data_IF_377900959603
#
_entry.id   IF_377900959603
#
_cell.length_a   1.000
_cell.length_b   1.000
_cell.length_c   1.000
_cell.angle_alpha   90.00
_cell.angle_beta   90.00
_cell.angle_gamma   90.00
#
_symmetry.space_group_name_H-M   'P 1'
#
loop_
_entity.id
_entity.type
_entity.pdbx_description
1 polymer ?
#
# COMPACT_ATOMS: atom_id res chain seq x y z
N UNK A 1 -8.84 -6.02 -12.52
CA UNK A 1 -7.98 -6.56 -13.62
C UNK A 1 -6.11 -6.39 -12.92
N UNK A 2 -5.97 -6.65 -12.10
CA UNK A 2 -4.59 -6.61 -11.62
C UNK A 2 -3.56 -7.70 -12.09
N UNK A 3 -2.89 -6.95 -13.07
CA UNK A 3 -1.29 -7.24 -13.53
C UNK A 3 -0.26 -7.00 -12.54
N UNK A 4 -0.13 -7.89 -11.70
CA UNK A 4 1.22 -8.19 -11.14
C UNK A 4 1.97 -8.61 -12.22
N UNK A 5 2.77 -7.78 -12.28
CA UNK A 5 4.00 -8.03 -13.22
C UNK A 5 5.14 -8.94 -12.78
N UNK A 6 4.82 -10.12 -13.09
CA UNK A 6 5.51 -11.49 -12.26
C UNK A 6 7.20 -11.07 -12.98
N UNK A 7 7.86 -10.76 -11.98
CA UNK A 7 8.81 -10.58 -12.42
C UNK A 7 10.27 -11.86 -13.01
N UNK A 8 9.22 -13.42 -12.91
CA UNK A 8 9.70 -14.43 -13.10
C UNK A 8 8.75 -15.16 -13.86
N UNK A 9 9.40 -15.43 -15.20
CA UNK A 9 8.47 -16.47 -16.05
C UNK A 9 9.03 -18.12 -15.99
N UNK A 10 8.49 -18.68 -14.63
CA UNK A 10 9.13 -20.20 -15.33
C UNK A 10 8.87 -20.84 -16.85
N UNK A 11 10.20 -20.97 -17.35
CA UNK A 11 10.12 -21.44 -18.30
C UNK A 11 10.36 -23.01 -18.57
N UNK A 12 10.97 -23.72 -17.38
CA UNK A 12 10.68 -25.29 -17.23
C UNK A 12 11.28 -26.01 -15.95
N UNK A 13 11.43 -26.76 -15.77
CA UNK A 13 11.45 -27.53 -14.74
C UNK A 13 12.87 -27.32 -13.75
N UNK A 14 13.83 -26.92 -14.68
CA UNK A 14 15.14 -26.96 -14.46
C UNK A 14 15.93 -25.34 -14.34
N UNK A 15 15.10 -24.22 -14.83
CA UNK A 15 15.19 -23.03 -15.43
C UNK A 15 14.37 -21.98 -15.16
N UNK A 16 14.80 -20.72 -14.95
CA UNK A 16 13.84 -19.37 -14.50
C UNK A 16 14.20 -18.47 -15.45
N UNK A 17 13.35 -17.91 -15.93
CA UNK A 17 14.04 -16.64 -16.74
C UNK A 17 13.80 -15.04 -15.99
N UNK A 18 15.00 -14.71 -15.45
CA UNK A 18 14.47 -12.92 -15.11
C UNK A 18 14.45 -12.15 -15.70
N UNK A 19 13.54 -11.54 -15.15
CA UNK A 19 13.49 -10.00 -16.21
C UNK A 19 14.89 -9.78 -16.13
N UNK A 20 15.41 -9.24 -17.27
CA UNK A 20 16.59 -8.00 -16.99
C UNK A 20 17.70 -8.98 -17.13
N UNK A 21 17.93 -10.15 -17.48
CA UNK A 21 19.05 -11.29 -17.58
C UNK A 21 18.45 -11.66 -19.48
N UNK A 22 19.22 -11.92 -19.69
CA UNK A 22 19.09 -12.35 -21.25
C UNK A 22 19.41 -14.01 -21.27
N UNK A 23 20.60 -14.59 -20.41
CA UNK A 23 20.57 -15.96 -19.84
C UNK A 23 19.60 -16.91 -18.87
N UNK A 24 19.23 -18.21 -18.97
CA UNK A 24 18.65 -18.51 -18.23
C UNK A 24 19.10 -18.75 -16.70
N UNK A 25 18.53 -19.11 -16.16
CA UNK A 25 19.19 -19.35 -15.02
C UNK A 25 18.68 -20.86 -14.30
N UNK A 26 19.50 -21.61 -14.43
CA UNK A 26 19.36 -22.86 -14.14
C UNK A 26 19.37 -23.26 -12.81
N UNK A 27 18.64 -24.38 -12.02
CA UNK A 27 18.78 -24.77 -10.28
C UNK A 27 18.42 -26.31 -10.11
N UNK A 28 18.66 -26.50 -9.12
CA UNK A 28 18.26 -27.84 -8.43
C UNK A 28 17.03 -28.06 -7.73
N UNK A 29 16.41 -26.37 -6.84
CA UNK A 29 16.01 -25.91 -6.14
C UNK A 29 15.91 -24.74 -6.29
N UNK A 30 14.47 -24.38 -6.46
CA UNK A 30 14.06 -23.09 -6.26
C UNK A 30 13.28 -22.20 -5.34
N UNK A 31 13.72 -21.16 -4.42
CA UNK A 31 12.50 -20.88 -3.42
C UNK A 31 12.64 -19.14 -3.91
N UNK A 32 11.00 -18.78 -3.78
CA UNK A 32 10.34 -17.41 -4.39
C UNK A 32 10.11 -16.75 -2.82
N UNK A 33 10.89 -15.83 -2.78
CA UNK A 33 10.96 -15.33 -1.13
C UNK A 33 11.18 -13.86 -1.96
N UNK A 34 10.31 -13.17 -2.97
CA UNK A 34 10.47 -11.68 -3.18
C UNK A 34 9.42 -11.10 -2.02
N UNK A 35 8.29 -11.15 -1.41
CA UNK A 35 7.56 -10.76 -1.24
C UNK A 35 6.44 -10.04 -1.75
N UNK A 36 5.59 -9.35 -0.97
CA UNK A 36 4.64 -8.43 -2.28
C UNK A 36 4.90 -6.85 -2.48
N UNK A 37 4.51 -6.17 -3.65
CA UNK A 37 4.44 -5.23 -4.62
C UNK A 37 3.35 -4.30 -4.04
N UNK A 38 3.34 -3.21 -2.89
CA UNK A 38 2.37 -2.24 -3.18
C UNK A 38 2.53 -0.99 -2.65
N UNK A 39 2.02 -0.04 -3.01
CA UNK A 39 2.25 1.29 -3.03
C UNK A 39 2.58 1.71 -1.63
N UNK A 40 3.44 2.93 -1.69
CA UNK A 40 3.59 3.60 -0.43
C UNK A 40 2.03 4.31 -0.08
N UNK A 41 2.12 4.47 1.37
CA UNK A 41 2.98 4.43 2.64
C UNK A 41 3.22 2.61 2.54
N UNK A 42 2.80 1.82 2.61
CA UNK A 42 2.84 1.05 3.02
C UNK A 42 4.12 0.09 2.48
N UNK A 43 4.78 0.12 1.49
CA UNK A 43 5.81 0.05 0.85
C UNK A 43 6.84 0.82 0.32
N UNK A 44 8.15 0.50 0.74
CA UNK A 44 9.33 1.71 0.42
C UNK A 44 10.22 1.10 -1.11
N UNK A 45 9.82 1.60 -1.94
CA UNK A 45 10.83 1.50 -3.27
C UNK A 45 12.41 1.27 -3.20
N UNK A 46 12.49 2.61 -2.13
CA UNK A 46 13.56 3.02 -2.37
C UNK A 46 15.25 2.29 -1.79
N UNK A 47 16.03 2.48 -2.40
CA UNK A 47 17.01 1.27 -2.24
C UNK A 47 18.15 1.65 -0.94
N UNK A 48 17.91 2.90 -0.76
CA UNK A 48 18.56 3.60 0.15
C UNK A 48 17.85 4.43 1.60
N UNK A 49 17.99 3.98 2.59
CA UNK A 49 17.31 4.17 3.93
C UNK A 49 16.88 5.82 4.01
N UNK A 50 18.15 6.39 4.08
CA UNK A 50 17.76 7.94 3.85
C UNK A 50 16.69 8.57 3.03
N UNK A 51 16.75 7.79 1.64
CA UNK A 51 15.92 8.13 0.63
C UNK A 51 14.58 8.20 1.08
N UNK A 52 14.73 6.39 1.70
CA UNK A 52 12.85 6.28 2.25
C UNK A 52 12.34 7.19 3.64
N UNK A 53 13.81 7.40 4.75
CA UNK A 53 13.14 8.61 5.74
C UNK A 53 12.74 9.79 4.94
N UNK A 54 13.17 10.40 4.05
CA UNK A 54 13.11 11.79 3.33
C UNK A 54 11.32 11.68 2.68
N UNK A 55 11.15 10.51 2.27
CA UNK A 55 10.23 10.19 2.04
C UNK A 55 9.17 10.20 2.87
N UNK A 56 9.24 9.21 4.13
CA UNK A 56 8.40 9.15 5.46
C UNK A 56 8.42 10.86 5.96
N UNK A 57 9.32 11.56 5.85
CA UNK A 57 8.87 12.98 6.69
C UNK A 57 8.28 14.12 5.76
N UNK A 58 8.48 13.95 4.27
CA UNK A 58 7.26 14.81 3.61
C UNK A 58 6.20 14.32 3.43
N UNK A 59 5.97 12.56 3.68
CA UNK A 59 4.15 12.37 4.36
C UNK A 59 4.25 12.80 5.70
N UNK A 60 4.59 13.10 6.34
CA UNK A 60 4.56 13.18 7.53
C UNK A 60 3.92 14.74 7.74
N UNK A 61 5.06 15.85 6.87
CA UNK A 61 4.72 17.10 6.79
C UNK A 61 3.49 17.48 6.18
N UNK A 62 3.29 16.69 5.33
CA UNK A 62 1.92 17.21 4.22
C UNK A 62 0.61 17.00 5.55
N UNK A 63 0.85 15.18 6.16
CA UNK A 63 -0.03 15.03 6.69
C UNK A 63 -0.58 16.13 7.96
N UNK A 64 0.26 16.94 8.09
CA UNK A 64 0.78 17.91 9.37
C UNK A 64 -0.14 19.27 8.70
N UNK A 65 0.08 19.60 7.28
CA UNK A 65 -0.81 20.75 6.61
C UNK A 65 -1.93 20.10 6.62
N UNK A 66 -2.34 19.30 5.80
CA UNK A 66 -4.06 18.41 5.75
C UNK A 66 -4.82 18.97 6.55
N UNK A 67 -6.08 19.99 6.29
CA UNK A 67 -7.44 19.73 6.66
C UNK A 67 -8.30 18.54 6.77
N UNK A 68 -8.39 18.30 5.38
CA UNK A 68 -9.13 17.38 5.02
C UNK A 68 -8.39 15.76 4.70
N UNK A 69 -8.26 14.92 4.57
CA UNK A 69 -7.05 13.83 4.00
C UNK A 69 -8.40 12.25 3.91
N UNK A 70 -8.24 12.28 2.54
CA UNK A 70 -8.63 11.23 1.83
C UNK A 70 -7.61 9.81 2.22
N UNK A 71 -8.18 8.62 2.66
CA UNK A 71 -7.46 7.10 2.57
C UNK A 71 -8.59 6.41 1.63
N UNK A 72 -7.49 5.51 1.38
CA UNK A 72 -8.18 4.93 0.18
C UNK A 72 -7.81 2.84 0.56
N UNK A 73 -8.35 2.35 0.53
CA UNK A 73 -8.63 0.94 0.78
C UNK A 73 -9.18 0.09 2.50
N UNK A 74 -8.82 -1.22 2.76
CA UNK A 74 -9.69 -1.17 3.76
C UNK A 74 -8.74 -2.62 4.34
N UNK A 75 -7.21 -2.48 3.81
CA UNK A 75 -6.12 -3.46 4.65
C UNK A 75 -5.72 -2.65 5.71
N UNK A 76 -4.65 -3.60 6.61
CA UNK A 76 -4.44 -3.22 7.83
C UNK A 76 -3.54 -2.14 7.72
N UNK A 77 -2.98 -1.58 6.75
CA UNK A 77 -1.83 -0.55 6.97
C UNK A 77 -2.64 0.61 6.52
N UNK A 78 -3.51 0.65 5.96
CA UNK A 78 -4.33 2.05 5.75
C UNK A 78 -5.21 2.02 6.97
N UNK A 79 -6.17 1.40 6.90
CA UNK A 79 -6.52 1.35 8.85
C UNK A 79 -5.65 1.71 10.06
N UNK A 80 -4.47 1.05 10.31
CA UNK A 80 -3.58 1.48 11.07
C UNK A 80 -3.29 3.10 11.05
N UNK A 81 -2.91 3.83 9.43
CA UNK A 81 -2.76 4.97 9.30
C UNK A 81 -4.07 6.01 9.64
N UNK A 82 -5.36 5.68 9.45
CA UNK A 82 -6.07 6.29 9.67
C UNK A 82 -6.28 6.26 11.00
N UNK A 83 -5.80 5.51 12.10
CA UNK A 83 -6.14 5.43 13.65
C UNK A 83 -4.93 6.20 13.91
N UNK A 84 -4.12 6.57 13.95
CA UNK A 84 -2.75 7.54 14.27
C UNK A 84 -3.26 8.77 14.03
N UNK A 85 -3.44 8.94 12.50
CA UNK A 85 -4.12 10.24 12.24
C UNK A 85 -4.77 10.98 13.16
N UNK A 86 -6.24 10.13 12.99
CA UNK A 86 -7.34 10.55 13.98
C UNK A 86 -6.63 10.55 15.21
N UNK A 87 -5.76 10.00 16.06
CA UNK A 87 -5.36 9.94 17.19
C UNK A 87 -4.91 11.21 17.61
N UNK A 88 -3.69 11.38 16.89
CA UNK A 88 -2.56 12.23 17.07
C UNK A 88 -3.46 14.14 16.73
N UNK A 89 -4.23 13.96 15.69
CA UNK A 89 -4.70 15.13 14.62
C UNK A 89 -5.94 15.48 14.97
N UNK A 90 -6.36 15.37 16.20
CA UNK A 90 -7.94 15.38 16.65
C UNK A 90 -9.22 16.75 15.75
N UNK A 91 -8.41 17.67 15.19
CA UNK A 91 -9.11 18.28 14.43
C UNK A 91 -9.60 18.29 12.76
N UNK A 92 -8.53 16.96 12.44
CA UNK A 92 -8.41 16.88 11.18
C UNK A 92 -9.62 16.01 10.69
N UNK A 93 -10.48 16.10 9.17
CA UNK A 93 -11.30 15.53 8.69
C UNK A 93 -10.70 13.89 7.94
N UNK A 94 -10.85 13.39 8.61
CA UNK A 94 -10.35 11.83 7.48
C UNK A 94 -11.26 11.34 7.16
N UNK A 95 -11.24 10.73 5.84
CA UNK A 95 -12.17 10.33 5.13
C UNK A 95 -12.19 9.18 4.32
N UNK A 96 -12.16 7.34 5.09
CA UNK A 96 -11.75 6.39 4.25
C UNK A 96 -12.45 5.71 3.86
N UNK A 97 -12.16 5.25 2.24
CA UNK A 97 -12.72 4.87 1.36
C UNK A 97 -12.58 3.44 1.00
N UNK A 98 -13.25 2.50 0.96
CA UNK A 98 -12.99 1.16 0.38
C UNK A 98 -14.02 0.99 -0.61
N UNK A 99 -13.59 -0.30 -1.83
CA UNK A 99 -14.47 -0.90 -2.51
C UNK A 99 -15.13 -2.65 -2.19
N UNK A 100 -14.47 -2.71 -0.66
CA UNK A 100 -15.66 -3.36 -0.15
C UNK A 100 -16.51 -3.34 0.63
N UNK A 101 -17.34 -4.10 1.51
CA UNK A 101 -18.06 -3.94 2.65
C UNK A 101 -17.74 -4.06 3.34
N UNK A 102 -16.22 -4.39 4.08
CA UNK A 102 -16.00 -4.79 5.38
C UNK A 102 -14.75 -4.47 5.31
N UNK A 103 -13.79 -3.86 6.45
CA UNK A 103 -12.06 -3.78 6.62
C UNK A 103 -12.13 -4.72 7.27
N UNK A 104 -10.58 -5.68 7.34
CA UNK A 104 -9.61 -6.18 6.99
C UNK A 104 -10.23 -7.45 6.32
N UNK A 105 -11.43 -7.38 5.69
CA UNK A 105 -12.05 -9.11 5.43
C UNK A 105 -12.78 -9.47 6.71
N UNK A 106 -13.90 -10.72 6.46
CA UNK A 106 -14.62 -11.40 7.10
C UNK A 106 -13.63 -11.68 8.69
N UNK A 107 -14.49 -11.59 9.61
CA UNK A 107 -13.81 -12.09 10.90
C UNK A 107 -12.16 -11.70 11.70
N UNK A 108 -11.62 -10.46 11.45
CA UNK A 108 -10.52 -10.06 11.70
C UNK A 108 -11.05 -9.36 13.57
N UNK A 109 -11.70 -8.33 12.90
CA UNK A 109 -11.91 -7.48 14.28
C UNK A 109 -13.09 -7.01 14.74
N UNK A 110 -14.08 -7.43 15.59
CA UNK A 110 -15.45 -7.11 15.75
C UNK A 110 -15.30 -5.53 16.74
N UNK A 111 -15.75 -4.79 15.86
CA UNK A 111 -15.86 -3.18 16.37
C UNK A 111 -15.29 -2.02 15.92
N UNK A 112 -13.89 -2.57 14.59
CA UNK A 112 -13.00 -1.53 14.50
C UNK A 112 -13.92 -0.64 13.49
N UNK A 113 -14.42 -1.18 12.98
CA UNK A 113 -15.65 0.38 12.49
C UNK A 113 -16.37 1.26 13.39
N UNK A 114 -17.15 0.87 14.42
CA UNK A 114 -17.10 1.62 15.55
C UNK A 114 -15.73 2.12 16.11
N UNK A 115 -14.74 1.63 16.41
CA UNK A 115 -13.48 2.57 16.82
C UNK A 115 -12.85 3.54 16.28
N UNK A 116 -12.98 3.82 14.81
CA UNK A 116 -13.19 4.28 13.67
C UNK A 116 -13.82 5.75 13.67
N UNK A 117 -14.90 5.26 13.79
CA UNK A 117 -16.15 6.28 13.39
C UNK A 117 -15.49 6.93 15.00
N UNK A 118 -15.96 6.33 16.44
CA UNK A 118 -15.45 6.99 17.42
C UNK A 118 -14.12 8.11 17.60
N UNK A 119 -13.26 7.83 17.04
CA UNK A 119 -11.96 8.64 16.47
C UNK A 119 -12.48 9.88 15.58
N UNK A 120 -14.15 10.21 15.06
CA UNK A 120 -14.41 11.15 13.68
C UNK A 120 -13.74 10.44 12.46
N UNK A 121 -13.19 9.65 11.98
CA UNK A 121 -13.02 8.85 10.74
C UNK A 121 -14.45 8.35 10.01
N UNK A 122 -14.71 9.58 9.30
CA UNK A 122 -15.93 8.73 7.98
C UNK A 122 -15.31 7.76 7.38
N UNK A 123 -16.15 6.93 6.76
CA UNK A 123 -16.24 5.32 6.11
C UNK A 123 -17.09 5.25 5.02
N UNK A 124 -16.17 5.59 4.22
CA UNK A 124 -17.53 4.94 2.81
C UNK A 124 -16.99 3.55 2.06
N UNK A 125 -18.16 3.03 1.78
CA UNK A 125 -18.01 1.48 1.65
C UNK A 125 -18.54 1.14 -0.03
N UNK A 126 -18.44 0.08 -0.64
CA UNK A 126 -18.79 0.05 -1.70
C UNK A 126 -18.55 0.87 -2.82
N UNK A 127 -17.14 1.92 -2.71
CA UNK A 127 -16.87 2.99 -3.85
C UNK A 127 -15.57 2.78 -4.35
N UNK A 128 -15.90 1.78 -5.20
CA UNK A 128 -14.01 1.83 -6.21
C UNK A 128 -13.46 2.78 -7.10
N UNK A 129 -12.52 3.06 -6.55
CA UNK A 129 -11.92 4.82 -6.48
C UNK A 129 -10.99 4.05 -8.02
N UNK A 130 -11.24 4.55 -9.29
CA UNK A 130 -10.32 4.73 -10.36
C UNK A 130 -9.51 5.62 -10.30
N UNK A 131 -8.32 5.03 -9.98
CA UNK A 131 -6.82 5.96 -9.84
C UNK A 131 -6.42 6.46 -11.52
N UNK A 132 -6.81 7.40 -12.31
CA UNK A 132 -5.63 7.32 -12.95
C UNK A 132 -4.31 7.09 -12.77
N UNK A 133 -3.90 6.34 -13.83
CA UNK A 133 -2.51 5.99 -13.35
C UNK A 133 -1.81 7.63 -13.39
N UNK A 134 -1.26 8.10 -11.99
CA UNK A 134 -0.40 9.43 -11.77
C UNK A 134 0.67 9.12 -12.50
N UNK A 135 1.04 9.94 -13.74
CA UNK A 135 2.25 10.10 -14.43
C UNK A 135 3.72 9.74 -13.64
N UNK A 136 3.94 8.53 -13.38
CA UNK A 136 5.08 8.32 -12.72
C UNK A 136 6.73 9.15 -13.37
N UNK A 137 6.14 10.16 -13.23
CA UNK A 137 7.52 11.78 -13.54
C UNK A 137 8.35 11.57 -12.35
N UNK A 138 8.40 10.51 -11.70
CA UNK A 138 9.02 10.33 -10.59
C UNK A 138 10.61 9.63 -11.01
N UNK A 139 11.27 10.45 -12.24
CA UNK A 139 13.07 9.86 -11.95
C UNK A 139 13.62 9.79 -10.85
N UNK A 140 13.73 8.76 -10.16
CA UNK A 140 14.48 8.77 -9.44
C UNK A 140 15.90 8.75 -9.87
N UNK A 141 16.92 10.12 -9.37
CA UNK A 141 18.46 10.32 -9.88
C UNK A 141 19.17 8.77 -9.92
#
# INVERSE_FOLDING_TARGET
MQTARQNVLLNSEDSIQVHGRDDPMHFDYLGIAIGSLYAFSGKVADLKQSQALDRYKMLQETIERAQRILVMGGGPVVIELCGEIATDFRRKSITLVHDGTELLGSNVFNGLRKQLEKLGVTIIFNDPIELEAAQTNHTAP
#
